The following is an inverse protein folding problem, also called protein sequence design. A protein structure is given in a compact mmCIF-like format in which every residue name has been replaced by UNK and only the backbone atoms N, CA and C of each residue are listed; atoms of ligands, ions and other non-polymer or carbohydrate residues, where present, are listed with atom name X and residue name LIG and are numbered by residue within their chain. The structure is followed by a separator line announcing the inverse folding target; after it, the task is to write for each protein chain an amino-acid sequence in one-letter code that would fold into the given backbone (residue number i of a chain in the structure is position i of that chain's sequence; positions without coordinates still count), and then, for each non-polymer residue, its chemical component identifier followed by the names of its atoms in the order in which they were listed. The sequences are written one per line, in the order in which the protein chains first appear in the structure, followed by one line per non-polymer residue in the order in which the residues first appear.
data_IF_879250989061
#
_entry.id   IF_879250989061
#
_cell.length_a   1.000
_cell.length_b   1.000
_cell.length_c   1.000
_cell.angle_alpha   90.00
_cell.angle_beta   90.00
_cell.angle_gamma   90.00
#
_symmetry.space_group_name_H-M   'P 1'
#
loop_
_entity.id
_entity.type
_entity.pdbx_description
1 polymer ?
#
# COMPACT_ATOMS: atom_id res chain seq x y z
N UNK A 1 1.05 38.40 5.97
CA UNK A 1 0.69 38.44 7.55
C UNK A 1 1.07 37.19 7.40
N UNK A 2 1.96 36.93 7.95
CA UNK A 2 2.11 35.01 8.77
C UNK A 2 1.24 34.49 9.25
N UNK A 3 0.42 33.62 7.90
CA UNK A 3 -0.64 33.14 9.27
C UNK A 3 -0.18 31.71 9.54
N UNK A 4 0.44 32.05 10.70
CA UNK A 4 0.49 30.79 11.71
C UNK A 4 -1.14 30.67 12.13
N UNK A 5 -1.16 29.31 12.68
CA UNK A 5 -2.59 29.09 13.13
C UNK A 5 -2.10 27.90 14.29
N UNK A 6 -2.62 28.25 15.24
CA UNK A 6 -2.57 27.09 16.37
C UNK A 6 -3.87 25.99 16.15
N UNK A 7 -3.46 24.74 16.39
CA UNK A 7 -4.17 23.74 15.58
C UNK A 7 -4.12 22.51 16.79
N UNK A 8 -5.34 21.99 16.86
CA UNK A 8 -5.18 20.54 17.65
C UNK A 8 -5.06 19.31 16.52
N UNK A 9 -3.64 18.40 16.82
CA UNK A 9 -3.22 16.90 16.41
C UNK A 9 -4.32 16.23 16.47
N UNK A 10 -5.38 15.76 16.41
CA UNK A 10 -6.31 15.01 16.78
C UNK A 10 -6.31 13.09 16.32
N UNK A 11 -6.58 12.28 17.20
CA UNK A 11 -6.60 10.91 16.65
C UNK A 11 -8.09 10.71 16.58
N UNK A 12 -9.25 11.03 15.66
CA UNK A 12 -10.84 10.33 16.24
C UNK A 12 -10.97 11.66 16.79
N UNK A 13 -12.11 11.31 18.20
CA UNK A 13 -11.52 11.91 19.09
C UNK A 13 -10.98 12.46 19.89
N UNK A 14 -9.72 11.95 20.26
CA UNK A 14 -8.69 12.32 21.21
C UNK A 14 -7.89 13.23 20.26
N UNK A 15 -7.48 14.37 21.51
CA UNK A 15 -6.49 14.89 21.17
C UNK A 15 -5.34 14.62 21.05
N UNK A 16 -4.42 14.47 20.39
CA UNK A 16 -2.91 13.70 20.75
C UNK A 16 -2.10 15.07 21.20
N UNK A 17 -2.66 16.14 20.49
CA UNK A 17 -1.15 17.19 20.71
C UNK A 17 -1.54 18.47 20.54
N UNK A 18 -0.78 19.50 21.03
CA UNK A 18 -1.41 20.79 20.37
C UNK A 18 -0.22 21.37 19.57
N UNK A 19 -0.49 22.17 18.48
CA UNK A 19 1.18 22.06 17.86
C UNK A 19 0.22 23.84 16.81
N UNK A 20 1.51 24.12 16.57
CA UNK A 20 1.84 25.06 15.41
C UNK A 20 1.59 24.54 13.99
N UNK A 21 0.99 25.33 13.23
CA UNK A 21 0.81 25.17 11.87
C UNK A 21 1.19 26.25 11.22
N UNK A 22 2.25 26.88 10.37
CA UNK A 22 2.59 27.52 9.47
C UNK A 22 2.01 27.58 8.17
N UNK A 23 0.88 27.85 7.20
CA UNK A 23 0.50 28.17 6.45
C UNK A 23 1.61 28.84 5.03
N UNK A 24 2.41 29.30 5.23
CA UNK A 24 2.98 29.93 4.06
C UNK A 24 4.35 29.07 4.33
N UNK A 25 4.73 28.20 4.75
CA UNK A 25 5.35 27.51 4.77
C UNK A 25 5.24 25.85 4.65
N UNK A 26 3.72 25.33 4.86
CA UNK A 26 3.20 24.17 4.75
C UNK A 26 3.15 23.33 5.53
N UNK A 27 3.91 23.98 6.76
CA UNK A 27 4.84 22.72 8.49
C UNK A 27 4.58 23.15 9.21
N UNK A 28 4.40 21.83 10.60
CA UNK A 28 4.25 22.08 11.62
C UNK A 28 5.49 22.52 12.24
N UNK A 29 5.43 23.82 12.68
CA UNK A 29 6.75 24.82 13.08
C UNK A 29 6.96 24.80 14.79
N UNK A 30 5.81 24.42 15.42
CA UNK A 30 5.94 24.41 17.15
C UNK A 30 4.93 23.58 17.36
N UNK A 31 5.18 22.47 18.61
CA UNK A 31 4.48 22.01 19.56
C UNK A 31 4.23 22.56 20.92
N UNK A 32 3.25 23.02 21.12
CA UNK A 32 3.07 23.67 22.52
C UNK A 32 2.54 22.84 23.68
N UNK A 33 2.20 21.57 22.95
CA UNK A 33 1.76 20.53 24.19
C UNK A 33 1.37 19.30 23.67
N UNK A 34 2.16 17.81 24.36
CA UNK A 34 1.71 16.84 23.79
C UNK A 34 0.23 16.31 25.07
N UNK A 35 -0.59 15.95 24.52
CA UNK A 35 -2.08 16.43 25.70
C UNK A 35 -1.83 14.50 25.20
N UNK A 36 -1.58 13.83 24.86
CA UNK A 36 -1.76 12.50 24.63
C UNK A 36 -0.82 12.11 23.77
N UNK A 37 0.20 11.58 24.00
CA UNK A 37 1.30 11.08 23.21
C UNK A 37 1.05 9.29 22.78
N UNK A 38 -0.06 8.70 23.75
CA UNK A 38 -0.66 6.88 22.90
C UNK A 38 -1.33 7.17 21.93
N UNK A 39 -1.61 8.23 21.80
CA UNK A 39 -3.13 8.73 20.14
C UNK A 39 -2.28 9.49 19.30
N UNK A 40 -0.82 9.64 19.45
CA UNK A 40 -0.02 10.52 18.45
C UNK A 40 0.23 8.99 17.51
N UNK A 41 0.49 9.83 16.18
CA UNK A 41 1.35 8.84 14.78
C UNK A 41 2.17 7.98 15.75
N UNK A 42 1.94 6.36 15.53
CA UNK A 42 3.51 5.53 15.76
C UNK A 42 4.66 5.78 15.66
N UNK A 43 4.97 6.65 14.30
CA UNK A 43 6.30 7.53 13.93
C UNK A 43 6.91 8.23 14.70
N UNK A 44 5.80 8.92 15.20
CA UNK A 44 6.17 10.34 16.20
C UNK A 44 6.32 9.70 17.39
N UNK A 45 5.88 9.01 18.42
CA UNK A 45 5.55 8.15 19.30
C UNK A 45 6.85 7.56 19.18
N UNK A 46 7.27 6.92 18.58
CA UNK A 46 8.60 5.91 18.54
C UNK A 46 10.14 6.79 18.59
N UNK A 47 9.72 8.13 17.96
CA UNK A 47 10.66 9.34 17.59
C UNK A 47 10.46 10.07 19.32
N UNK A 48 9.54 10.04 19.84
CA UNK A 48 9.60 10.98 20.66
C UNK A 48 10.38 10.00 22.09
N UNK A 49 10.02 8.87 22.27
CA UNK A 49 10.47 8.26 23.21
C UNK A 49 12.34 7.35 22.98
N UNK A 50 12.06 7.38 21.92
CA UNK A 50 13.96 6.88 21.41
C UNK A 50 14.68 8.83 21.42
N UNK A 51 14.23 9.32 21.67
CA UNK A 51 14.58 11.04 21.20
C UNK A 51 15.21 11.18 20.52
N UNK A 52 15.38 10.52 19.19
CA UNK A 52 16.45 10.29 17.95
C UNK A 52 16.70 11.71 17.17
N UNK A 53 15.27 12.44 17.55
CA UNK A 53 15.59 13.81 16.67
C UNK A 53 14.08 14.73 17.52
N UNK A 54 13.98 16.06 17.09
CA UNK A 54 13.66 17.04 17.93
C UNK A 54 11.98 16.51 17.55
N UNK A 55 10.98 16.60 18.52
CA UNK A 55 9.73 16.50 18.44
C UNK A 55 8.60 17.53 17.64
N UNK A 56 9.41 17.99 16.98
CA UNK A 56 8.46 19.56 15.94
C UNK A 56 9.13 18.74 15.05
N UNK A 57 10.56 18.35 14.55
CA UNK A 57 10.53 17.72 13.37
C UNK A 57 10.12 16.06 13.53
N UNK A 58 10.05 15.20 13.93
CA UNK A 58 9.51 14.16 14.02
C UNK A 58 7.96 14.05 13.60
N UNK A 59 7.33 15.39 14.16
CA UNK A 59 5.68 15.16 13.93
C UNK A 59 5.86 16.05 12.14
N UNK A 60 6.60 16.87 12.00
CA UNK A 60 6.69 17.48 10.74
C UNK A 60 7.28 16.48 9.89
N UNK A 61 7.88 15.39 9.50
CA UNK A 61 8.48 14.43 9.33
C UNK A 61 6.79 13.62 8.74
N UNK A 62 6.06 13.04 9.66
CA UNK A 62 5.01 12.52 9.84
C UNK A 62 3.74 13.23 8.73
N UNK A 63 3.64 14.45 9.24
CA UNK A 63 2.56 14.99 8.81
C UNK A 63 2.94 15.17 7.15
N UNK A 64 4.24 15.78 6.62
CA UNK A 64 4.66 16.08 5.49
C UNK A 64 4.81 14.10 4.68
N UNK A 65 5.03 13.51 5.29
CA UNK A 65 4.96 12.41 5.05
C UNK A 65 3.65 11.73 4.40
N UNK A 66 1.87 12.52 4.51
CA UNK A 66 0.82 12.35 4.36
C UNK A 66 1.03 12.72 2.90
N UNK A 67 1.30 13.79 2.13
CA UNK A 67 1.06 14.30 1.55
C UNK A 67 1.43 13.29 -0.01
N UNK A 68 1.06 13.58 -0.92
CA UNK A 68 1.35 12.95 -2.15
C UNK A 68 3.06 12.35 -2.65
N UNK A 69 3.68 11.83 -2.44
CA UNK A 69 5.11 11.36 -2.71
C UNK A 69 5.82 12.10 -4.04
N UNK A 70 6.55 12.58 -3.61
CA UNK A 70 7.00 13.32 -4.85
C UNK A 70 7.91 12.40 -6.07
N UNK A 71 7.74 10.92 -5.84
CA UNK A 71 8.09 10.21 -6.88
C UNK A 71 6.62 9.49 -7.55
N UNK A 72 5.81 10.18 -7.03
CA UNK A 72 4.50 9.34 -7.78
C UNK A 72 4.57 10.00 -9.47
N UNK A 73 4.18 8.70 -10.20
CA UNK A 73 4.27 8.68 -11.43
C UNK A 73 3.72 9.93 -11.65
N UNK A 74 4.31 11.00 -12.88
CA UNK A 74 3.46 12.44 -13.46
C UNK A 74 2.83 13.08 -12.67
N UNK A 75 3.70 13.18 -10.95
CA UNK A 75 3.07 14.50 -10.34
C UNK A 75 3.30 15.45 -10.76
N UNK A 76 3.54 15.99 -11.50
CA UNK A 76 4.01 17.23 -11.90
C UNK A 76 2.75 18.02 -12.74
N UNK A 77 2.16 16.81 -13.49
CA UNK A 77 1.33 17.01 -14.23
C UNK A 77 0.08 16.72 -13.89
N UNK A 78 -0.02 16.33 -12.50
CA UNK A 78 -1.00 16.22 -11.39
C UNK A 78 -1.48 17.55 -10.77
N UNK A 79 -0.62 17.88 -10.12
CA UNK A 79 -0.21 19.00 -9.62
C UNK A 79 -0.58 20.53 -10.32
N UNK A 80 -0.57 20.47 -11.53
CA UNK A 80 -0.57 21.47 -12.61
C UNK A 80 -2.06 21.12 -13.26
N UNK A 81 -2.25 20.22 -13.70
CA UNK A 81 -3.98 20.20 -13.79
C UNK A 81 -4.56 20.23 -12.32
N UNK A 82 -4.95 20.16 -11.18
CA UNK A 82 -5.36 20.30 -9.88
C UNK A 82 -4.89 21.61 -9.55
N UNK A 83 -4.28 22.73 -10.51
CA UNK A 83 -3.51 24.14 -9.96
C UNK A 83 -3.29 24.19 -8.88
N UNK A 84 -2.30 23.39 -8.40
CA UNK A 84 -1.58 23.54 -7.05
C UNK A 84 -0.03 23.61 -7.32
N UNK A 85 0.92 23.98 -6.32
CA UNK A 85 2.14 24.16 -6.66
C UNK A 85 2.59 23.48 -5.73
N UNK A 86 2.57 22.77 -4.83
CA UNK A 86 2.98 21.78 -4.38
C UNK A 86 2.23 20.45 -3.39
N UNK A 87 2.20 19.26 -3.12
CA UNK A 87 1.26 18.42 -2.68
C UNK A 87 1.30 18.78 -0.86
N UNK A 88 1.95 19.54 -0.29
CA UNK A 88 1.68 19.42 1.00
C UNK A 88 0.63 20.48 1.21
N UNK A 89 0.35 21.61 -0.03
CA UNK A 89 -1.22 22.49 -0.20
C UNK A 89 -1.95 21.84 -0.18
N UNK A 90 -2.23 19.96 -1.06
CA UNK A 90 -3.63 19.77 -0.25
C UNK A 90 -3.81 18.91 1.01
N UNK A 91 -2.90 19.07 1.54
CA UNK A 91 -2.87 18.41 2.94
C UNK A 91 -4.01 19.33 4.02
N UNK A 92 -3.75 20.58 3.70
CA UNK A 92 -5.20 21.73 4.30
C UNK A 92 -6.00 21.69 3.85
N UNK A 93 -6.58 21.21 2.81
CA UNK A 93 -7.35 21.45 1.78
C UNK A 93 -9.24 20.74 2.74
N UNK A 94 -8.48 19.92 3.75
CA UNK A 94 -9.35 18.75 4.26
C UNK A 94 -8.98 18.35 5.61
N UNK A 95 -8.32 19.19 5.97
CA UNK A 95 -7.93 18.82 7.80
C UNK A 95 -6.66 17.22 8.01
N UNK A 96 -6.38 17.03 6.66
CA UNK A 96 -4.90 16.21 6.50
C UNK A 96 -5.92 14.71 6.70
N UNK A 97 -6.96 15.02 6.41
CA UNK A 97 -7.94 13.25 6.03
C UNK A 97 -7.60 12.40 5.68
N UNK A 98 -7.33 11.36 5.92
CA UNK A 98 -6.66 10.08 5.40
C UNK A 98 -8.13 8.91 5.12
N UNK A 99 -7.97 7.70 4.44
CA UNK A 99 -8.23 6.54 4.36
C UNK A 99 -7.81 5.54 5.04
N UNK A 100 -6.36 5.82 5.41
CA UNK A 100 -5.54 5.01 5.70
C UNK A 100 -5.54 4.98 7.79
N UNK A 101 -6.22 6.13 8.15
CA UNK A 101 -6.11 6.03 9.51
C UNK A 101 -6.32 7.22 9.69
N UNK A 102 -7.25 7.81 11.18
CA UNK A 102 -8.14 8.32 11.86
C UNK A 102 -7.44 9.92 12.56
N UNK A 103 -6.30 10.21 11.83
CA UNK A 103 -5.89 11.84 12.50
C UNK A 103 -5.96 12.57 11.16
N UNK A 104 -6.42 13.81 12.47
CA UNK A 104 -6.60 15.20 11.27
C UNK A 104 -6.24 16.01 12.36
N UNK A 105 -6.16 17.30 11.53
CA UNK A 105 -5.64 18.60 12.21
C UNK A 105 -7.27 19.89 12.40
N UNK A 106 -7.04 20.76 12.93
CA UNK A 106 -8.41 21.52 13.50
C UNK A 106 -7.42 22.37 14.40
N UNK A 107 -7.99 23.66 13.57
CA UNK A 107 -7.76 25.42 14.37
C UNK A 107 -8.00 24.65 15.98
N UNK A 108 -7.18 25.45 17.02
CA UNK A 108 -7.29 24.82 18.47
C UNK A 108 -9.38 25.27 18.87
N UNK A 109 -9.81 26.64 18.43
CA UNK A 109 -11.33 27.24 18.85
C UNK A 109 -12.36 26.49 17.80
N UNK A 110 -11.79 25.90 17.01
CA UNK A 110 -13.19 25.25 16.06
C UNK A 110 -13.92 24.36 16.70
N UNK A 111 -15.19 24.36 16.45
CA UNK A 111 -15.93 23.19 17.05
C UNK A 111 -16.37 22.30 16.26
N UNK A 112 -15.82 21.66 14.89
CA UNK A 112 -16.13 20.58 14.04
C UNK A 112 -15.74 19.44 14.74
N UNK A 113 -16.89 18.57 14.66
CA UNK A 113 -16.05 16.93 15.11
C UNK A 113 -15.76 16.10 14.24
N UNK A 114 -15.17 15.40 14.46
CA UNK A 114 -15.31 13.88 13.57
C UNK A 114 -15.82 13.16 13.01
N UNK A 115 -17.11 13.19 13.56
CA UNK A 115 -18.04 12.80 12.54
C UNK A 115 -19.14 14.12 11.36
N UNK A 116 -18.90 15.21 11.41
CA UNK A 116 -18.86 16.11 10.42
C UNK A 116 -17.99 16.06 9.35
N UNK A 117 -17.04 15.21 9.52
CA UNK A 117 -15.81 15.43 8.05
C UNK A 117 -15.58 14.16 7.56
N UNK A 118 -15.10 12.85 8.66
CA UNK A 118 -14.37 12.29 7.78
C UNK A 118 -15.12 10.93 6.45
N UNK A 119 -13.76 11.20 6.07
CA UNK A 119 -14.35 10.25 4.57
C UNK A 119 -14.90 8.86 4.75
N UNK A 120 -14.75 7.94 5.62
CA UNK A 120 -15.36 6.72 5.72
C UNK A 120 -16.98 6.81 6.18
N UNK A 121 -17.62 7.35 6.25
CA UNK A 121 -19.40 7.56 6.40
C UNK A 121 -19.78 8.63 5.59
N UNK A 122 -18.78 9.49 5.18
CA UNK A 122 -19.39 10.82 4.11
C UNK A 122 -18.59 10.51 2.82
N UNK A 123 -19.31 10.57 1.91
CA UNK A 123 -19.01 10.63 0.83
C UNK A 123 -18.33 11.96 -0.02
N UNK A 124 -17.61 11.74 -1.15
CA UNK A 124 -17.15 12.54 -1.41
C UNK A 124 -16.91 12.42 -3.06
N UNK A 125 -16.13 13.67 -3.73
CA UNK A 125 -16.35 13.73 -5.51
C UNK A 125 -14.93 13.07 -5.80
N UNK A 126 -14.42 12.64 -6.50
CA UNK A 126 -12.99 12.00 -6.88
C UNK A 126 -12.84 12.37 -8.32
N UNK A 127 -14.03 12.37 -8.82
CA UNK A 127 -13.90 12.44 -10.72
C UNK A 127 -12.67 13.16 -11.18
N UNK A 128 -12.58 14.06 -11.07
CA UNK A 128 -11.82 15.38 -11.51
C UNK A 128 -10.13 15.19 -10.84
N UNK A 129 -10.03 14.36 -9.53
CA UNK A 129 -8.99 13.91 -9.27
C UNK A 129 -8.34 12.95 -9.80
N UNK A 130 -9.33 12.06 -10.05
CA UNK A 130 -9.15 10.71 -10.76
C UNK A 130 -8.50 11.08 -11.68
N UNK A 131 -9.35 11.71 -12.85
CA UNK A 131 -9.21 12.27 -14.57
C UNK A 131 -7.87 13.11 -14.20
N UNK A 132 -7.29 13.83 -13.82
CA UNK A 132 -6.20 14.43 -13.29
C UNK A 132 -5.23 13.46 -13.37
N UNK A 133 -5.14 12.58 -12.36
CA UNK A 133 -4.19 10.98 -11.58
C UNK A 133 -3.76 10.28 -12.92
N UNK A 134 -4.98 9.59 -13.49
CA UNK A 134 -4.81 8.63 -14.51
C UNK A 134 -4.42 9.01 -15.69
N UNK A 135 -4.50 9.99 -16.41
CA UNK A 135 -4.16 10.80 -17.47
C UNK A 135 -2.87 10.66 -17.48
N UNK A 136 -2.38 9.99 -18.47
CA UNK A 136 -0.88 9.49 -18.93
C UNK A 136 -0.78 10.90 -20.36
N UNK A 137 -1.66 11.46 -20.38
CA UNK A 137 -1.15 12.69 -22.13
C UNK A 137 -0.09 13.57 -21.11
N UNK A 138 0.74 14.14 -22.09
CA UNK A 138 1.96 15.16 -21.71
C UNK A 138 0.87 16.15 -22.13
N UNK A 139 -0.03 16.07 -22.29
CA UNK A 139 -1.18 17.43 -22.30
C UNK A 139 -1.58 18.77 -21.30
N UNK A 140 -0.77 19.94 -21.03
CA UNK A 140 -1.03 20.90 -19.87
C UNK A 140 -2.49 21.30 -20.34
N UNK A 141 -3.52 21.08 -19.13
CA UNK A 141 -4.45 21.58 -19.04
C UNK A 141 -4.96 21.98 -17.40
N UNK A 142 -5.98 22.05 -17.16
CA UNK A 142 -6.41 22.77 -15.83
C UNK A 142 -8.12 21.79 -15.97
N UNK A 143 -8.17 20.90 -14.74
CA UNK A 143 -9.41 20.32 -14.47
C UNK A 143 -9.86 21.36 -14.21
N UNK A 144 -11.39 21.54 -14.36
CA UNK A 144 -12.31 22.45 -13.92
C UNK A 144 -12.98 21.92 -12.63
N UNK A 145 -13.64 22.51 -11.83
CA UNK A 145 -14.37 22.33 -10.52
C UNK A 145 -13.86 20.76 -9.65
N UNK A 146 -13.29 20.76 -9.96
CA UNK A 146 -12.41 19.77 -8.88
C UNK A 146 -12.25 19.76 -7.65
N UNK A 147 -13.47 19.32 -6.90
CA UNK A 147 -12.89 19.02 -5.56
C UNK A 147 -12.02 18.62 -4.85
N UNK A 148 -11.50 19.50 -3.85
CA UNK A 148 -10.11 19.08 -2.87
C UNK A 148 -10.28 18.49 -2.13
N UNK A 149 -11.80 18.69 -1.39
CA UNK A 149 -12.47 17.81 -0.40
C UNK A 149 -12.31 16.36 -0.80
N UNK A 150 -11.02 15.72 -0.32
CA UNK A 150 -11.57 14.51 -0.48
C UNK A 150 -10.11 13.49 -0.42
N UNK A 151 -10.14 12.33 0.38
CA UNK A 151 -8.68 11.71 0.97
C UNK A 151 -7.94 10.94 -0.14
N UNK A 152 -7.39 11.60 -1.57
CA UNK A 152 -7.09 11.45 -2.48
C UNK A 152 -5.56 11.86 -2.74
N UNK A 153 -6.02 13.02 -1.51
CA UNK A 153 -4.62 14.31 -1.06
C UNK A 153 -4.03 13.79 -0.31
N UNK A 154 -4.05 12.67 0.72
CA UNK A 154 -2.88 11.65 1.66
C UNK A 154 -2.58 10.58 0.51
N UNK A 155 -3.27 9.87 -0.42
CA UNK A 155 -2.88 8.81 -1.16
C UNK A 155 -1.36 8.62 -1.17
N UNK A 156 -0.50 7.48 -0.38
CA UNK A 156 1.11 7.24 -0.51
C UNK A 156 1.13 6.71 -1.71
N UNK A 157 2.45 5.94 -2.52
CA UNK A 157 2.48 5.32 -3.81
C UNK A 157 3.02 6.05 -4.80
N UNK A 158 3.55 5.01 -5.88
CA UNK A 158 4.37 5.79 -6.96
C UNK A 158 3.03 5.40 -8.47
N UNK A 159 2.53 4.65 -8.00
CA UNK A 159 0.94 4.24 -9.10
C UNK A 159 0.09 5.50 -9.41
N UNK A 160 -0.43 6.30 -10.18
CA UNK A 160 -1.51 6.82 -10.66
C UNK A 160 -2.32 6.21 -9.40
N UNK A 161 -3.46 6.94 -8.68
CA UNK A 161 -4.70 6.13 -7.82
C UNK A 161 -5.13 7.39 -7.27
N UNK A 162 -6.68 6.53 -7.05
CA UNK A 162 -7.49 7.73 -5.86
C UNK A 162 -8.44 6.92 -5.59
N UNK A 163 -9.39 7.25 -4.40
CA UNK A 163 -10.28 6.81 -3.99
C UNK A 163 -12.00 7.01 -4.39
N UNK A 164 -12.59 6.78 -4.88
CA UNK A 164 -14.21 6.70 -4.98
C UNK A 164 -14.67 5.85 -3.93
N UNK A 165 -15.82 6.48 -4.22
CA UNK A 165 -17.53 6.04 -3.58
C UNK A 165 -18.01 5.19 -4.32
N UNK A 166 -18.40 3.84 -4.34
CA UNK A 166 -18.92 3.07 -5.25
C UNK A 166 -19.51 1.56 -4.38
N UNK A 167 -21.07 2.29 -4.89
CA UNK A 167 -21.90 1.07 -3.88
C UNK A 167 -21.91 1.39 -2.05
N UNK A 168 -21.60 2.29 -2.04
CA UNK A 168 -21.47 3.35 -0.18
C UNK A 168 -20.38 2.43 0.21
N UNK A 169 -19.32 1.53 -0.50
CA UNK A 169 -17.89 1.01 -0.48
C UNK A 169 -16.71 2.23 -0.61
N UNK A 170 -15.39 2.15 -0.14
CA UNK A 170 -14.28 3.17 -0.43
C UNK A 170 -13.74 2.25 -1.42
N UNK A 171 -13.58 2.43 -2.54
CA UNK A 171 -12.74 1.99 -3.45
C UNK A 171 -11.53 2.41 -4.05
N UNK A 172 -10.30 1.95 -3.81
CA UNK A 172 -8.94 2.38 -4.32
C UNK A 172 -8.87 1.97 -5.56
N UNK A 173 -8.64 2.93 -6.39
CA UNK A 173 -8.42 2.72 -8.09
C UNK A 173 -7.09 3.25 -8.05
N UNK A 174 -6.70 1.63 -8.48
CA UNK A 174 -4.71 2.19 -8.95
C UNK A 174 -4.54 1.74 -10.47
N UNK A 175 -3.96 2.68 -11.20
CA UNK A 175 -3.63 3.23 -12.80
C UNK A 175 -2.30 2.37 -12.56
N UNK A 176 -1.53 1.94 -13.87
CA UNK A 176 -0.16 1.73 -13.82
C UNK A 176 1.26 2.58 -14.32
N UNK A 177 2.13 2.08 -13.49
CA UNK A 177 3.76 2.94 -14.28
C UNK A 177 4.41 2.21 -15.21
N UNK A 178 4.28 0.67 -15.47
CA UNK A 178 5.30 0.04 -15.89
C UNK A 178 5.08 0.49 -17.59
N UNK A 179 5.91 0.23 -18.45
CA UNK A 179 5.96 0.60 -19.82
C UNK A 179 4.47 -1.08 -19.97
N UNK A 180 4.84 -1.55 -19.42
CA UNK A 180 3.94 -2.61 -20.02
C UNK A 180 2.27 -2.89 -19.82
N UNK A 181 2.32 -1.96 -18.60
CA UNK A 181 0.57 -1.72 -18.17
C UNK A 181 0.19 -2.96 -17.35
N UNK A 182 1.29 -3.92 -16.54
CA UNK A 182 0.59 -5.05 -16.39
C UNK A 182 0.86 -5.02 -14.66
N UNK A 183 0.35 -4.60 -13.71
CA UNK A 183 0.26 -3.70 -12.62
C UNK A 183 -0.90 -4.74 -12.15
N UNK A 184 -2.50 -4.19 -12.60
CA UNK A 184 -3.58 -4.52 -12.10
C UNK A 184 -3.54 -6.06 -12.34
N UNK A 185 -3.15 -6.69 -13.63
CA UNK A 185 -3.46 -7.86 -13.51
C UNK A 185 -2.33 -9.09 -12.29
N UNK A 186 -1.17 -8.61 -12.36
CA UNK A 186 -0.64 -8.96 -11.04
C UNK A 186 -1.44 -8.85 -9.77
N UNK A 187 -1.72 -7.78 -9.48
CA UNK A 187 -2.78 -7.77 -8.08
C UNK A 187 -3.70 -8.48 -8.18
N UNK A 188 -4.41 -8.80 -8.94
CA UNK A 188 -5.78 -9.92 -9.81
C UNK A 188 -4.79 -11.11 -9.41
N UNK A 189 -3.78 -11.67 -10.24
CA UNK A 189 -3.23 -12.96 -9.77
C UNK A 189 -2.76 -12.93 -8.09
N UNK A 190 -2.71 -12.17 -7.74
CA UNK A 190 -1.96 -12.71 -6.41
C UNK A 190 -3.31 -12.90 -5.17
N UNK A 191 -4.36 -12.11 -5.60
CA UNK A 191 -6.08 -12.26 -4.92
C UNK A 191 -6.29 -13.66 -5.24
N UNK A 192 -6.56 -14.18 -6.66
CA UNK A 192 -6.49 -15.51 -7.00
C UNK A 192 -5.51 -16.93 -6.28
N UNK A 193 -4.66 -16.47 -5.81
CA UNK A 193 -3.61 -17.52 -5.40
C UNK A 193 -3.95 -17.31 -3.88
N UNK A 194 -4.11 -15.52 -3.47
CA UNK A 194 -4.64 -15.59 -1.72
C UNK A 194 -5.65 -16.54 -1.34
N UNK A 195 -6.81 -16.75 -2.08
CA UNK A 195 -8.07 -16.56 -2.52
C UNK A 195 -7.89 -18.54 -2.58
N UNK A 196 -7.26 -19.39 -3.32
CA UNK A 196 -7.63 -20.55 -3.71
C UNK A 196 -6.43 -20.99 -1.86
N UNK A 197 -5.18 -20.52 -2.07
CA UNK A 197 -4.77 -21.22 -0.46
C UNK A 197 -5.38 -20.69 0.78
N UNK A 198 -6.71 -19.67 0.93
CA UNK A 198 -7.07 -19.46 1.90
C UNK A 198 -6.06 -18.45 3.02
N UNK A 199 -5.63 -17.41 2.45
CA UNK A 199 -4.57 -16.40 2.82
C UNK A 199 -5.91 -15.05 2.85
N UNK A 200 -5.41 -14.26 3.86
CA UNK A 200 -6.03 -12.54 4.24
C UNK A 200 -5.33 -11.95 2.86
N UNK A 201 -6.09 -11.11 2.37
CA UNK A 201 -5.68 -10.44 0.91
C UNK A 201 -6.95 -9.51 0.44
N UNK A 202 -6.12 -8.12 0.12
CA UNK A 202 -7.35 -7.45 -0.95
C UNK A 202 -7.67 -8.17 -1.88
N UNK A 203 -8.84 -7.92 -2.32
CA UNK A 203 -9.74 -8.76 -3.67
C UNK A 203 -9.60 -7.60 -4.45
N UNK A 204 -8.59 -7.87 -5.73
CA UNK A 204 -8.69 -7.61 -6.66
C UNK A 204 -9.33 -7.55 -7.99
N UNK A 205 -10.40 -6.00 -8.76
CA UNK A 205 -10.74 -6.66 -9.85
C UNK A 205 -9.86 -5.92 -10.76
N UNK A 206 -10.01 -6.16 -12.30
CA UNK A 206 -9.25 -5.35 -13.55
C UNK A 206 -10.17 -5.05 -14.24
N UNK A 207 -10.56 -3.59 -14.37
CA UNK A 207 -11.58 -2.75 -15.39
C UNK A 207 -10.75 -1.69 -16.26
N UNK A 208 -11.78 -1.32 -17.01
CA UNK A 208 -11.75 0.06 -17.61
C UNK A 208 -11.68 1.40 -17.15
N UNK A 209 -10.84 2.40 -16.79
CA UNK A 209 -11.72 3.56 -16.57
C UNK A 209 -11.49 4.35 -17.47
N UNK A 210 -12.22 5.25 -17.91
CA UNK A 210 -12.72 6.05 -19.29
C UNK A 210 -11.90 7.30 -17.76
N UNK A 211 -11.10 7.79 -19.21
CA UNK A 211 -10.20 9.59 -18.79
C UNK A 211 -10.28 10.26 -19.94
N UNK A 212 -11.09 11.19 -19.91
CA UNK A 212 -11.92 12.06 -21.30
C UNK A 212 -12.09 11.21 -22.30
N UNK A 213 -11.46 11.03 -22.97
CA UNK A 213 -12.04 10.06 -24.57
C UNK A 213 -11.44 8.58 -24.48
N UNK A 214 -10.23 8.61 -23.56
CA UNK A 214 -9.55 7.04 -23.85
C UNK A 214 -9.95 6.34 -22.32
N UNK A 215 -9.45 5.14 -22.66
CA UNK A 215 -9.74 3.99 -21.40
C UNK A 215 -8.39 3.47 -20.79
N UNK A 216 -8.40 3.41 -19.67
CA UNK A 216 -7.08 3.16 -19.21
C UNK A 216 -7.34 1.56 -18.57
N UNK A 217 -6.09 1.19 -18.08
CA UNK A 217 -6.79 -0.54 -17.06
C UNK A 217 -6.24 0.01 -15.72
N UNK A 218 -6.89 -0.36 -14.85
CA UNK A 218 -6.96 -0.24 -13.59
C UNK A 218 -7.36 -1.48 -12.61
N UNK A 219 -6.70 -1.66 -11.47
CA UNK A 219 -7.04 -2.20 -10.56
C UNK A 219 -8.07 -1.10 -9.61
N UNK A 220 -9.33 -2.46 -8.92
CA UNK A 220 -9.84 -1.74 -7.99
C UNK A 220 -9.51 -2.52 -6.67
N UNK A 221 -9.67 -1.95 -5.29
CA UNK A 221 -9.85 -3.09 -4.30
C UNK A 221 -10.32 -2.15 -2.60
N UNK A 222 -11.13 -2.70 -2.46
CA UNK A 222 -12.17 -2.05 -1.53
C UNK A 222 -11.26 -1.84 -0.11
N UNK A 223 -11.51 -0.49 0.38
CA UNK A 223 -10.83 -0.76 1.64
C UNK A 223 -10.83 -1.36 2.68
N UNK A 224 -9.83 -1.93 3.30
CA UNK A 224 -9.73 -2.72 4.56
C UNK A 224 -9.71 -2.39 5.79
N UNK A 225 -10.14 -1.39 6.16
CA UNK A 225 -10.02 -0.73 7.33
C UNK A 225 -11.52 -0.02 7.41
N UNK A 226 -12.26 0.50 8.63
CA UNK A 226 -13.38 0.57 8.91
C UNK A 226 -12.73 2.41 9.81
N UNK A 227 -14.03 2.78 10.18
CA UNK A 227 -13.59 4.18 10.72
C UNK A 227 -13.41 4.11 12.56
N UNK A 228 -12.99 2.46 13.02
CA UNK A 228 -12.35 2.49 14.21
C UNK A 228 -10.88 1.89 13.85
N UNK A 229 -10.44 2.09 12.94
CA UNK A 229 -9.29 1.24 12.41
C UNK A 229 -8.29 2.28 11.59
N UNK A 230 -7.17 1.92 11.98
CA UNK A 230 -6.15 2.67 11.54
C UNK A 230 -4.85 1.24 10.93
N UNK A 231 -4.49 2.06 9.60
CA UNK A 231 -3.16 1.03 9.17
C UNK A 231 -1.65 1.95 9.33
N UNK A 232 -0.78 0.66 10.39
CA UNK A 232 0.36 1.41 10.35
C UNK A 232 1.41 -0.02 9.78
N UNK A 233 2.59 1.18 9.25
CA UNK A 233 3.00 0.51 8.24
C UNK A 233 4.31 -0.23 8.72
N UNK A 234 4.55 -1.85 8.51
CA UNK A 234 5.77 -2.84 9.06
C UNK A 234 6.74 -1.84 9.76
N UNK A 235 7.22 -0.68 8.58
CA UNK A 235 8.31 0.18 8.83
C UNK A 235 8.08 0.63 10.45
N UNK A 236 7.02 1.53 10.55
CA UNK A 236 6.90 2.21 11.94
C UNK A 236 6.69 0.93 13.23
N UNK A 237 5.70 -0.09 13.05
CA UNK A 237 5.94 -1.48 13.71
C UNK A 237 7.82 -1.78 14.02
N UNK A 238 8.54 -2.02 13.16
CA UNK A 238 9.92 -2.53 13.48
C UNK A 238 10.52 -1.21 13.77
N UNK A 239 10.58 -0.21 13.90
CA UNK A 239 11.14 0.81 14.57
C UNK A 239 10.44 0.95 16.22
N UNK A 240 9.43 0.26 16.47
CA UNK A 240 8.65 0.64 17.99
C UNK A 240 9.57 -0.07 18.79
N UNK A 241 10.40 -1.50 18.80
CA UNK A 241 11.20 -2.22 19.34
C UNK A 241 12.29 -2.03 19.04
N UNK A 242 13.63 -1.93 20.39
CA UNK A 242 14.64 -2.06 19.66
C UNK A 242 15.35 -3.53 19.52
N UNK A 243 15.88 -3.99 18.37
CA UNK A 243 15.99 -5.35 17.87
C UNK A 243 17.16 -5.61 18.60
N UNK A 244 17.35 -7.06 18.77
CA UNK A 244 18.92 -7.93 19.32
C UNK A 244 19.31 -8.40 18.50
N UNK A 245 20.51 -8.07 18.53
CA UNK A 245 21.44 -8.43 17.59
C UNK A 245 21.56 -10.41 17.25
N UNK A 246 20.86 -10.91 17.90
CA UNK A 246 21.27 -11.93 18.18
C UNK A 246 19.58 -12.54 16.90
N UNK A 247 19.13 -11.51 16.61
CA UNK A 247 17.85 -12.49 15.59
C UNK A 247 17.67 -11.57 14.75
N UNK A 248 17.45 -12.43 13.61
CA UNK A 248 16.89 -12.16 12.54
C UNK A 248 16.08 -10.76 12.44
N UNK A 249 15.65 -10.51 10.97
CA UNK A 249 14.54 -8.95 10.92
C UNK A 249 13.35 -10.04 10.72
N UNK A 250 12.99 -10.76 9.80
CA UNK A 250 11.93 -11.71 9.78
C UNK A 250 11.37 -11.93 11.36
N UNK A 251 12.79 -12.36 12.16
CA UNK A 251 11.85 -13.14 13.66
C UNK A 251 11.57 -11.39 14.73
N UNK A 252 12.72 -10.96 14.72
CA UNK A 252 12.41 -9.30 15.59
C UNK A 252 10.94 -9.18 15.12
N UNK A 253 10.22 -9.09 13.62
CA UNK A 253 9.09 -8.23 13.76
C UNK A 253 7.99 -9.55 13.97
N UNK A 254 8.35 -10.65 13.93
CA UNK A 254 7.08 -11.79 14.17
C UNK A 254 7.13 -11.44 15.89
N UNK A 255 8.14 -11.92 16.37
CA UNK A 255 7.88 -11.56 17.95
C UNK A 255 7.38 -10.18 18.87
N UNK A 256 8.01 -8.98 17.67
CA UNK A 256 6.78 -7.82 18.22
C UNK A 256 5.64 -8.24 18.01
N UNK A 257 5.20 -8.25 16.85
CA UNK A 257 3.52 -8.70 16.74
C UNK A 257 3.09 -9.81 18.18
N UNK A 258 3.73 -10.89 18.02
CA UNK A 258 3.58 -12.09 19.14
C UNK A 258 3.30 -11.53 20.25
N UNK A 259 4.56 -10.54 20.76
CA UNK A 259 4.34 -10.05 21.99
C UNK A 259 3.29 -8.74 22.25
N UNK A 260 2.55 -7.62 21.13
CA UNK A 260 1.82 -6.98 21.30
C UNK A 260 0.22 -7.54 20.93
N UNK A 261 0.33 -9.31 20.77
CA UNK A 261 -0.87 -9.98 21.23
C UNK A 261 -1.39 -10.14 19.35
N UNK A 262 -0.84 -10.49 18.66
CA UNK A 262 -0.93 -10.85 17.36
C UNK A 262 -0.78 -11.97 16.90
N UNK A 263 -1.06 -13.03 17.76
CA UNK A 263 -0.77 -14.54 17.92
C UNK A 263 -0.58 -15.41 16.68
N UNK A 264 -1.51 -15.09 15.55
CA UNK A 264 -1.15 -15.58 14.41
C UNK A 264 0.08 -14.62 13.68
N UNK A 265 0.85 -14.15 13.63
CA UNK A 265 1.56 -12.45 12.90
C UNK A 265 2.13 -13.71 12.40
N UNK A 266 3.19 -14.78 12.62
CA UNK A 266 4.19 -15.85 12.36
C UNK A 266 3.73 -16.47 10.66
N UNK A 267 2.15 -16.90 10.81
CA UNK A 267 1.39 -17.61 10.30
C UNK A 267 1.23 -16.57 8.80
N UNK A 268 0.74 -15.49 9.15
CA UNK A 268 0.50 -14.10 8.01
C UNK A 268 1.68 -14.08 7.39
N UNK A 269 2.46 -13.43 8.13
CA UNK A 269 4.00 -13.33 7.23
C UNK A 269 4.32 -14.07 6.49
N UNK A 270 4.81 -15.16 7.12
CA UNK A 270 4.96 -16.83 6.00
C UNK A 270 4.09 -16.67 4.98
N UNK A 271 2.61 -16.85 5.02
CA UNK A 271 1.80 -16.86 3.81
C UNK A 271 1.74 -15.76 3.16
N UNK A 272 2.37 -14.50 2.92
CA UNK A 272 2.74 -13.79 2.36
C UNK A 272 3.98 -13.31 1.48
N UNK A 273 5.20 -13.70 2.12
CA UNK A 273 5.90 -14.02 1.31
C UNK A 273 6.09 -14.97 0.61
N UNK A 274 5.23 -16.33 0.99
CA UNK A 274 4.78 -17.50 -0.03
C UNK A 274 4.05 -16.54 -1.33
N UNK A 275 3.40 -15.63 -1.40
CA UNK A 275 2.55 -15.47 -2.49
C UNK A 275 3.60 -14.29 -3.08
N UNK A 276 4.13 -13.32 -2.48
CA UNK A 276 5.39 -12.86 -2.91
C UNK A 276 6.34 -13.80 -4.01
N UNK A 277 6.68 -14.83 -3.36
CA UNK A 277 7.23 -16.54 -4.09
C UNK A 277 6.88 -16.79 -5.19
N UNK A 278 5.98 -16.70 -5.01
CA UNK A 278 5.11 -17.53 -6.63
C UNK A 278 4.52 -16.36 -7.10
N UNK A 279 4.58 -15.16 -7.06
CA UNK A 279 4.23 -14.09 -8.15
C UNK A 279 5.47 -13.82 -8.43
N UNK A 280 6.98 -13.61 -7.88
CA UNK A 280 8.30 -12.47 -8.10
C UNK A 280 7.58 -11.58 -7.69
N UNK A 281 7.08 -10.87 -6.20
CA UNK A 281 6.98 -9.33 -6.11
C UNK A 281 8.34 -8.93 -5.68
N UNK A 282 8.52 -8.00 -6.40
CA UNK A 282 9.75 -7.13 -6.02
C UNK A 282 9.95 -5.81 -5.52
N UNK A 283 8.65 -5.72 -4.95
CA UNK A 283 8.45 -4.40 -4.14
C UNK A 283 8.07 -4.62 -2.52
N UNK A 284 7.80 -5.77 -2.24
CA UNK A 284 7.79 -5.90 -0.83
C UNK A 284 8.37 -5.09 0.42
N UNK A 285 8.38 -3.89 0.21
CA UNK A 285 8.96 -2.47 1.38
C UNK A 285 8.31 -2.73 2.74
N UNK A 286 8.81 -2.23 4.00
CA UNK A 286 8.15 -1.71 5.29
C UNK A 286 6.80 -1.59 5.02
N UNK A 287 6.25 -0.54 4.39
CA UNK A 287 5.14 0.12 3.51
C UNK A 287 4.63 -0.90 3.11
N UNK A 288 4.45 -2.05 2.37
CA UNK A 288 3.48 -2.27 1.63
C UNK A 288 2.95 -3.98 2.40
N UNK A 289 3.12 -3.71 3.65
CA UNK A 289 2.57 -4.50 4.51
C UNK A 289 2.70 -3.50 6.24
N UNK A 290 1.84 -4.20 7.20
CA UNK A 290 1.94 -3.64 8.49
C UNK A 290 1.00 -4.15 9.86
N UNK A 291 0.29 -3.64 9.88
CA UNK A 291 -0.71 -4.42 11.35
C UNK A 291 -1.91 -3.06 11.24
N UNK A 292 -3.67 -3.83 11.67
CA UNK A 292 -4.48 -3.01 11.89
C UNK A 292 -4.43 -2.73 13.35
N UNK A 293 -4.43 -1.20 13.73
CA UNK A 293 -4.23 -1.02 15.21
C UNK A 293 -5.80 -0.42 15.50
N UNK A 294 -6.69 -0.83 16.70
CA UNK A 294 -8.19 -0.37 16.58
C UNK A 294 -7.58 1.56 17.28
N UNK A 295 -8.41 2.96 16.79
CA UNK A 295 -8.04 3.83 17.05
C UNK A 295 -8.45 4.44 18.56
N UNK A 296 -9.21 3.46 19.20
CA UNK A 296 -9.73 3.94 20.53
C UNK A 296 -9.09 3.05 21.35
N UNK A 297 -8.75 1.67 21.56
CA UNK A 297 -7.99 0.86 22.23
C UNK A 297 -6.87 0.72 22.42
N UNK A 298 -6.51 1.07 21.29
CA UNK A 298 -5.24 1.74 20.75
C UNK A 298 -4.55 0.12 20.87
N UNK A 299 -5.00 -1.20 20.42
CA UNK A 299 -4.99 -2.41 20.41
C UNK A 299 -4.51 -3.22 19.25
N UNK A 300 -3.17 -3.48 19.04
CA UNK A 300 -2.76 -4.34 17.65
C UNK A 300 -3.96 -5.36 17.14
N UNK A 301 -4.45 -5.66 16.35
CA UNK A 301 -5.57 -6.33 16.06
C UNK A 301 -5.02 -7.81 15.33
N UNK A 302 -4.85 -7.27 14.29
CA UNK A 302 -4.09 -8.32 12.81
C UNK A 302 -2.97 -7.54 12.09
N UNK A 303 -2.53 -8.41 11.36
CA UNK A 303 -1.44 -8.41 10.24
C UNK A 303 -2.47 -7.91 9.34
N UNK A 304 -1.88 -7.22 8.62
CA UNK A 304 -2.72 -6.46 7.12
C UNK A 304 -3.05 -7.70 6.38
N UNK A 305 -4.28 -7.11 5.52
CA UNK A 305 -4.41 -8.44 4.28
C UNK A 305 -3.24 -8.23 3.05
N UNK A 306 -2.82 -9.18 2.48
CA UNK A 306 -1.96 -9.17 1.61
C UNK A 306 -2.06 -7.85 0.23
N UNK A 307 -1.46 -6.82 -0.04
CA UNK A 307 -1.75 -5.52 -0.42
C UNK A 307 -0.79 -5.24 -1.24
N UNK A 308 -0.71 -4.47 -2.48
CA UNK A 308 0.04 -3.95 -3.33
C UNK A 308 1.46 -4.59 -3.58
N UNK A 309 0.49 -5.86 -4.70
CA UNK A 309 1.46 -7.01 -5.45
C UNK A 309 1.64 -6.81 -6.78
N UNK A 310 1.63 -5.29 -7.18
CA UNK A 310 1.41 -5.25 -8.66
C UNK A 310 2.85 -5.24 -9.41
N UNK A 311 3.87 -4.87 -8.39
CA UNK A 311 5.29 -5.01 -9.29
C UNK A 311 5.69 -6.77 -9.24
N UNK A 312 5.18 -7.48 -9.92
CA UNK A 312 5.44 -9.08 -10.15
C UNK A 312 5.32 -9.26 -11.37
N UNK A 313 5.54 -10.34 -11.25
CA UNK A 313 5.61 -11.68 -12.67
C UNK A 313 6.38 -11.03 -13.85
N UNK A 314 8.01 -9.82 -13.65
CA UNK A 314 8.53 -9.65 -14.74
C UNK A 314 7.69 -8.53 -15.42
N UNK A 315 7.30 -7.90 -15.11
CA UNK A 315 5.80 -6.23 -15.33
C UNK A 315 6.67 -5.03 -15.85
N UNK A 316 8.45 -5.57 -15.62
CA UNK A 316 9.00 -4.15 -16.33
C UNK A 316 9.83 -4.93 -17.71
N UNK A 317 9.95 -6.19 -17.94
CA UNK A 317 10.71 -7.46 -18.53
C UNK A 317 9.95 -7.31 -19.82
N UNK A 318 10.61 -6.69 -20.89
CA UNK A 318 10.15 -6.98 -22.54
C UNK A 318 10.34 -8.84 -22.56
N UNK A 319 9.48 -9.34 -23.63
CA UNK A 319 8.90 -10.43 -23.44
C UNK A 319 10.84 -11.57 -23.21
N UNK A 320 11.65 -10.99 -24.16
CA UNK A 320 12.70 -11.95 -24.08
C UNK A 320 13.78 -12.31 -22.85
N UNK A 321 13.56 -10.98 -21.90
CA UNK A 321 14.09 -11.08 -20.81
C UNK A 321 13.24 -11.41 -19.28
N UNK A 322 11.89 -11.90 -20.21
CA UNK A 322 11.43 -12.80 -18.69
C UNK A 322 11.82 -13.97 -18.12
N UNK A 323 12.50 -14.01 -17.10
CA UNK A 323 12.81 -15.67 -16.79
C UNK A 323 12.02 -15.61 -15.61
N UNK A 324 11.20 -16.91 -15.17
CA UNK A 324 10.47 -17.06 -14.03
C UNK A 324 11.41 -18.03 -12.73
N UNK A 325 12.50 -18.82 -13.89
CA UNK A 325 13.14 -19.50 -13.16
C UNK A 325 14.14 -19.28 -11.59
N UNK A 326 14.19 -17.94 -11.68
CA UNK A 326 14.91 -17.09 -10.79
C UNK A 326 14.66 -15.43 -10.71
N UNK A 327 14.89 -15.05 -9.51
CA UNK A 327 14.55 -13.93 -8.87
C UNK A 327 14.93 -13.42 -7.69
N UNK A 328 14.41 -12.23 -7.21
CA UNK A 328 14.82 -11.91 -6.10
C UNK A 328 14.16 -10.94 -5.51
N UNK A 329 13.65 -10.68 -4.20
CA UNK A 329 12.74 -9.86 -3.44
C UNK A 329 13.06 -8.98 -2.52
N UNK A 330 12.12 -8.28 -2.11
CA UNK A 330 12.48 -7.63 -0.77
C UNK A 330 12.62 -8.29 0.46
N UNK A 331 13.03 -7.93 1.67
CA UNK A 331 12.74 -9.35 2.69
C UNK A 331 13.48 -8.64 3.95
N UNK A 332 12.72 -7.50 4.34
CA UNK A 332 12.82 -6.34 6.19
C UNK A 332 13.80 -5.74 5.16
N UNK A 333 13.96 -5.81 4.31
CA UNK A 333 15.53 -4.45 4.10
C UNK A 333 15.25 -4.01 2.48
N UNK A 334 16.12 -3.19 2.29
CA UNK A 334 15.82 -2.43 0.40
C UNK A 334 16.75 -2.89 -0.14
N UNK A 335 17.46 -4.29 0.37
CA UNK A 335 18.45 -4.74 -0.34
C UNK A 335 17.32 -6.50 -1.08
N UNK A 336 17.94 -6.47 -2.37
CA UNK A 336 17.15 -7.52 -2.81
C UNK A 336 18.26 -9.02 -2.37
N UNK A 337 16.97 -10.23 -1.58
CA UNK A 337 17.48 -11.22 -1.33
C UNK A 337 16.91 -12.39 -2.48
N UNK A 338 17.58 -13.35 -2.65
CA UNK A 338 16.84 -14.53 -3.63
C UNK A 338 15.69 -14.95 -2.93
N UNK A 339 14.74 -15.76 -3.74
CA UNK A 339 13.47 -16.07 -3.52
C UNK A 339 13.83 -17.29 -2.63
N UNK A 340 14.68 -18.31 -2.82
CA UNK A 340 14.73 -19.70 -2.07
C UNK A 340 15.67 -19.32 -0.79
N UNK A 341 16.39 -18.20 -0.77
CA UNK A 341 16.88 -17.21 0.47
C UNK A 341 15.77 -17.18 1.92
N UNK A 342 14.65 -16.45 0.91
CA UNK A 342 13.69 -15.91 1.93
C UNK A 342 12.91 -17.35 2.01
N UNK A 343 12.49 -18.26 0.99
CA UNK A 343 11.40 -19.19 1.98
C UNK A 343 12.48 -20.04 2.68
N UNK A 344 13.68 -19.92 2.60
CA UNK A 344 14.61 -20.90 3.69
C UNK A 344 14.31 -20.16 5.40
N UNK A 345 14.43 -18.68 5.46
CA UNK A 345 14.20 -17.62 6.64
C UNK A 345 12.90 -17.80 7.10
N UNK A 346 11.81 -18.06 6.16
CA UNK A 346 10.30 -18.25 6.94
C UNK A 346 10.09 -19.78 7.77
N UNK A 347 9.14 -19.37 8.57
CA UNK A 347 8.81 -20.78 9.00
C UNK A 347 8.39 -22.43 8.40
N UNK A 348 9.31 -23.13 8.20
CA UNK A 348 8.82 -24.52 7.32
C UNK A 348 8.22 -25.37 7.77
N UNK A 349 7.23 -25.64 9.11
CA UNK A 349 5.69 -25.90 9.31
C UNK A 349 4.76 -25.61 8.95
N UNK A 350 4.41 -24.19 8.85
CA UNK A 350 4.10 -23.23 7.93
C UNK A 350 3.46 -23.64 6.16
N UNK A 351 4.85 -23.75 5.85
CA UNK A 351 5.15 -24.03 4.35
C UNK A 351 4.52 -24.84 4.29
N UNK A 352 4.89 -26.16 4.68
CA UNK A 352 4.40 -27.63 4.45
C UNK A 352 3.00 -27.85 4.90
N UNK A 353 2.18 -26.92 5.13
CA UNK A 353 1.09 -27.15 5.36
C UNK A 353 0.24 -26.41 4.32
N UNK A 354 1.10 -25.55 3.62
CA UNK A 354 0.10 -24.76 2.68
C UNK A 354 -0.66 -26.04 1.68
N UNK A 355 -1.73 -25.52 1.12
CA UNK A 355 -2.19 -26.41 0.27
C UNK A 355 -1.82 -26.08 -1.56
N UNK A 356 -0.67 -26.50 -1.77
CA UNK A 356 -0.31 -26.36 -3.06
C UNK A 356 -1.29 -26.38 -4.32
N UNK A 357 -2.03 -27.73 -4.11
CA UNK A 357 -2.81 -28.70 -4.57
C UNK A 357 -3.95 -27.44 -5.43
N UNK A 358 -4.41 -26.57 -4.37
CA UNK A 358 -5.45 -25.71 -4.47
C UNK A 358 -4.85 -24.98 -6.03
N UNK A 359 -3.68 -24.54 -6.23
CA UNK A 359 -3.48 -23.83 -7.41
C UNK A 359 -3.71 -24.41 -8.33
N UNK A 360 -3.77 -25.56 -8.98
CA UNK A 360 -4.56 -26.50 -10.22
C UNK A 360 -5.56 -25.93 -10.86
N UNK A 361 -4.40 -25.22 -12.22
CA UNK A 361 -5.35 -24.72 -13.20
C UNK A 361 -5.25 -23.70 -13.37
N UNK A 362 -4.76 -23.02 -12.44
CA UNK A 362 -4.48 -21.48 -11.62
C UNK A 362 -3.52 -20.99 -13.04
N UNK A 363 -2.72 -21.32 -13.71
CA UNK A 363 -1.99 -20.60 -15.12
C UNK A 363 -2.95 -20.42 -15.94
N UNK A 364 -4.20 -21.70 -16.07
CA UNK A 364 -4.80 -21.85 -17.47
C UNK A 364 -5.93 -20.43 -17.85
N UNK A 365 -6.31 -20.41 -16.17
CA UNK A 365 -7.26 -19.14 -15.63
C UNK A 365 -6.73 -17.93 -16.04
N UNK A 366 -5.85 -17.85 -15.00
CA UNK A 366 -4.96 -16.64 -15.60
C UNK A 366 -4.34 -16.09 -16.87
N UNK A 367 -4.30 -17.17 -17.73
CA UNK A 367 -4.35 -17.27 -19.54
C UNK A 367 -5.42 -16.37 -19.92
N UNK A 368 -6.38 -17.16 -19.41
CA UNK A 368 -7.85 -17.11 -19.87
C UNK A 368 -8.32 -15.42 -19.76
N UNK A 369 -7.82 -14.86 -18.33
CA UNK A 369 -8.13 -13.74 -18.18
C UNK A 369 -7.30 -12.83 -19.11
N UNK A 370 -6.54 -13.01 -18.87
CA UNK A 370 -4.99 -11.64 -19.87
C UNK A 370 -5.59 -12.18 -20.85
N UNK A 371 -5.79 -12.93 -21.89
CA UNK A 371 -6.90 -13.22 -23.02
C UNK A 371 -7.93 -12.51 -23.02
N UNK A 372 -9.05 -11.98 -22.19
CA UNK A 372 -9.98 -11.13 -22.45
C UNK A 372 -9.90 -9.98 -22.42
N UNK A 373 -8.73 -9.58 -22.22
CA UNK A 373 -8.15 -7.74 -21.85
C UNK A 373 -7.50 -7.62 -23.68
N UNK A 374 -6.73 -8.86 -24.27
CA UNK A 374 -5.32 -8.53 -25.14
C UNK A 374 -5.72 -7.50 -25.89
N UNK A 375 -7.26 -7.90 -26.67
CA UNK A 375 -7.29 -7.25 -27.89
C UNK A 375 -7.43 -5.51 -27.82
N UNK A 376 -7.89 -5.07 -26.75
CA UNK A 376 -7.25 -3.63 -26.47
C UNK A 376 -6.47 -3.47 -25.76
N UNK A 377 -5.71 -4.41 -25.06
CA UNK A 377 -4.42 -4.22 -24.56
C UNK A 377 -3.10 -4.08 -25.85
N UNK A 378 -2.95 -4.91 -26.98
CA UNK A 378 -2.29 -5.29 -28.00
C UNK A 378 -2.53 -3.91 -29.21
N UNK A 379 -3.64 -3.20 -28.90
CA UNK A 379 -3.73 -2.41 -29.43
C UNK A 379 -3.02 -1.30 -28.89
N UNK A 380 -2.99 -1.04 -27.93
CA UNK A 380 -2.03 0.46 -27.07
C UNK A 380 -0.64 -0.45 -26.72
N UNK A 381 -0.25 -1.38 -27.42
CA UNK A 381 0.80 -1.33 -27.02
C UNK A 381 1.25 -2.80 -27.54
N UNK A 382 1.90 -3.29 -28.40
CA UNK A 382 2.03 -4.62 -28.81
C UNK A 382 2.81 -5.27 -28.08
N UNK A 383 3.34 -4.99 -27.04
CA UNK A 383 3.94 -6.23 -26.15
C UNK A 383 3.09 -7.08 -25.75
N UNK A 384 2.23 -6.40 -25.74
CA UNK A 384 0.67 -7.53 -25.00
C UNK A 384 -0.18 -8.75 -26.39
N UNK A 385 1.13 -9.51 -26.95
CA UNK A 385 1.26 -10.31 -27.90
C UNK A 385 0.20 -11.45 -26.92
N UNK A 386 0.22 -12.89 -28.35
CA UNK A 386 -0.06 -13.88 -27.32
C UNK A 386 0.95 -14.48 -26.94
N UNK A 387 2.73 -14.25 -27.19
CA UNK A 387 3.66 -14.71 -27.05
C UNK A 387 3.63 -14.35 -25.42
N UNK A 388 3.39 -13.21 -25.26
CA UNK A 388 3.71 -12.08 -23.71
C UNK A 388 2.80 -13.30 -22.97
N UNK A 389 1.05 -13.51 -23.52
CA UNK A 389 0.16 -14.18 -22.03
C UNK A 389 0.96 -15.81 -22.24
N UNK A 390 1.49 -16.43 -23.17
CA UNK A 390 1.98 -17.48 -22.71
C UNK A 390 3.06 -17.63 -21.70
N UNK A 391 3.78 -16.92 -22.27
CA UNK A 391 5.11 -16.61 -21.69
C UNK A 391 4.97 -16.13 -20.07
N UNK A 392 3.80 -15.48 -19.64
CA UNK A 392 2.95 -15.31 -18.17
C UNK A 392 2.79 -17.00 -17.59
N UNK A 393 1.72 -16.99 -18.78
CA UNK A 393 1.18 -18.82 -18.32
C UNK A 393 1.90 -19.42 -17.69
N UNK A 394 3.27 -19.87 -18.58
CA UNK A 394 3.93 -20.55 -18.25
C UNK A 394 5.29 -20.54 -16.88
N UNK A 395 5.50 -19.07 -16.76
CA UNK A 395 5.78 -18.64 -15.89
C UNK A 395 5.34 -18.82 -14.49
N UNK A 396 4.11 -18.86 -14.70
CA UNK A 396 3.28 -18.96 -13.03
C UNK A 396 3.27 -20.51 -12.76
N UNK A 397 3.29 -21.79 -13.96
CA UNK A 397 3.48 -22.63 -13.73
C UNK A 397 4.61 -23.13 -13.37
N UNK A 398 5.88 -22.67 -13.82
CA UNK A 398 7.22 -22.46 -13.41
C UNK A 398 7.11 -22.73 -11.80
N UNK A 399 6.85 -20.84 -11.76
CA UNK A 399 6.83 -20.36 -10.24
C UNK A 399 6.18 -22.19 -9.12
N UNK A 400 4.73 -22.34 -9.83
CA UNK A 400 4.47 -23.35 -8.66
C UNK A 400 4.56 -24.78 -8.29
N UNK A 401 5.44 -25.43 -9.59
CA UNK A 401 6.48 -26.33 -9.85
C UNK A 401 7.75 -25.59 -9.06
N UNK A 402 8.42 -25.18 -9.05
CA UNK A 402 9.60 -24.68 -8.11
C UNK A 402 9.34 -24.32 -6.77
N UNK A 403 8.39 -23.87 -6.24
CA UNK A 403 7.57 -24.20 -5.10
C UNK A 403 7.39 -25.56 -4.49
N UNK A 404 6.28 -26.39 -4.44
CA UNK A 404 6.39 -27.51 -5.02
C UNK A 404 7.76 -28.22 -4.08
N UNK A 405 8.48 -28.23 -5.39
CA UNK A 405 9.94 -28.70 -5.25
C UNK A 405 10.96 -28.28 -3.53
N UNK A 406 10.65 -27.28 -3.72
CA UNK A 406 11.47 -26.46 -2.47
C UNK A 406 10.44 -26.48 -1.36
N UNK A 407 9.00 -27.28 -1.21
CA UNK A 407 8.84 -27.47 -0.24
C UNK A 407 8.76 -29.30 0.17
N UNK A 408 8.80 -29.94 -1.29
CA UNK A 408 9.56 -30.89 -0.52
C UNK A 408 11.13 -31.44 -0.21
N UNK A 409 11.87 -31.31 -0.93
CA UNK A 409 13.15 -30.93 0.10
C UNK A 409 13.12 -30.70 1.40
N UNK A 410 12.05 -29.78 2.05
CA UNK A 410 11.53 -29.15 3.27
C UNK A 410 11.48 -30.85 4.12
N UNK A 411 10.54 -31.69 3.39
CA UNK A 411 9.71 -32.96 3.91
C UNK A 411 11.37 -33.94 4.32
N UNK A 412 11.67 -33.71 3.21
CA UNK A 412 13.21 -35.23 3.28
C UNK A 412 13.96 -34.12 4.41
N UNK A 413 14.67 -33.60 4.66
CA UNK A 413 15.15 -32.74 5.84
C UNK A 413 14.92 -33.69 6.90
N UNK A 414 13.28 -33.41 7.27
CA UNK A 414 13.27 -34.35 8.62
C UNK A 414 13.38 -36.02 9.01
N UNK A 415 12.88 -36.55 7.85
CA UNK A 415 13.13 -37.91 8.17
C UNK A 415 14.27 -38.74 7.59
N UNK A 416 15.49 -38.05 8.07
CA UNK A 416 16.77 -38.41 8.02
C UNK A 416 17.97 -37.55 9.13
#
# INVERSE_FOLDING_TARGET
MEQIMKCRLMNKHTQAALIEYDEDVQAITNIYEISNIDYAPLSFYNSYHNASISNVKAMNQWFQGRAIPSWRKNLNHLLERLNISRPSELLNKEFALSLSDQYWIVEECSCIQWEDINFFTHDFDSTGFLQASLDDSSHSYTVQNVSLKTPNNTTDGMLPKGWIVENNKRVLIKGTYTRFEQEPFNEWLASQISKRLGFDHCNYNVDWYTVKQDKVIVSKCENFINENEELISAYDVFQSVKKENTINDYEHYVQTLENHGILDARKKITEMFVVDYLIMNVDRHLKNFGIIRNVESLKWERVTPIFDTGQSMCCNEPIQNMDFTFGYGKFFTNLNKDYNAILKSLDMDIIRAIPVQNLKGLPEEYYAFLKSFQTKMEYKNKEWSEERLKKLKEGLATRIALFEKERGKILDCKDS
#
